data_IF_699605494790
#
_entry.id   IF_699605494790
#
_cell.length_a   1.000
_cell.length_b   1.000
_cell.length_c   1.000
_cell.angle_alpha   90.00
_cell.angle_beta   90.00
_cell.angle_gamma   90.00
#
_symmetry.space_group_name_H-M   'P 1'
#
loop_
_entity.id
_entity.type
_entity.pdbx_description
1 polymer ?
#
# COMPACT_ATOMS: atom_id res chain seq x y z
N UNK A 1 7.61 27.64 -9.98
CA UNK A 1 8.71 26.65 -9.67
C UNK A 1 10.18 27.06 -9.62
N UNK A 2 10.78 27.95 -10.46
CA UNK A 2 12.25 28.87 -10.58
C UNK A 2 12.64 29.18 -8.82
N UNK A 3 11.42 30.18 -8.27
CA UNK A 3 11.83 30.62 -6.99
C UNK A 3 11.57 29.62 -6.46
N UNK A 4 11.17 28.61 -6.03
CA UNK A 4 11.11 27.64 -5.34
C UNK A 4 12.13 26.70 -5.55
N UNK A 5 13.12 26.86 -6.59
CA UNK A 5 13.90 25.93 -6.49
C UNK A 5 13.57 24.37 -6.83
N UNK A 6 12.20 24.19 -7.68
CA UNK A 6 12.05 23.11 -7.99
C UNK A 6 12.18 23.34 -9.83
N UNK A 7 12.73 23.71 -10.50
CA UNK A 7 12.53 23.72 -11.80
C UNK A 7 12.89 22.28 -11.89
N UNK A 8 14.23 22.35 -11.53
CA UNK A 8 15.17 20.87 -12.37
C UNK A 8 14.23 19.76 -12.06
N UNK A 9 13.57 19.68 -11.43
CA UNK A 9 12.69 18.71 -11.20
C UNK A 9 11.34 18.73 -11.72
N UNK A 10 10.91 19.68 -12.29
CA UNK A 10 9.76 19.85 -13.41
C UNK A 10 10.49 19.25 -14.59
N UNK A 11 11.45 19.87 -15.28
CA UNK A 11 12.12 19.55 -16.40
C UNK A 11 12.83 17.97 -16.51
N UNK A 12 12.80 17.58 -15.64
CA UNK A 12 13.63 16.49 -15.49
C UNK A 12 12.75 15.06 -15.42
N UNK A 13 11.71 15.50 -14.43
CA UNK A 13 11.08 14.55 -13.64
C UNK A 13 9.39 14.59 -14.11
N UNK A 14 8.89 15.48 -14.46
CA UNK A 14 7.58 15.41 -13.79
C UNK A 14 6.80 15.69 -15.37
N UNK A 15 7.58 16.90 -16.13
CA UNK A 15 7.53 16.81 -17.70
C UNK A 15 8.11 15.54 -18.79
N UNK A 16 9.03 15.41 -18.48
CA UNK A 16 9.30 13.72 -19.21
C UNK A 16 8.22 12.58 -18.84
N UNK A 17 7.80 12.42 -17.67
CA UNK A 17 7.11 11.66 -17.71
C UNK A 17 5.76 11.69 -17.86
N UNK A 18 5.09 13.17 -18.32
CA UNK A 18 3.80 12.80 -19.20
C UNK A 18 4.18 12.20 -20.42
N UNK A 19 4.57 12.08 -21.11
CA UNK A 19 4.10 11.28 -22.20
C UNK A 19 4.12 9.76 -21.82
N UNK A 20 4.84 9.01 -21.21
CA UNK A 20 4.82 8.07 -20.61
C UNK A 20 3.90 7.52 -20.06
N UNK A 21 3.12 8.40 -19.36
CA UNK A 21 1.90 8.10 -18.53
C UNK A 21 0.84 7.98 -20.21
N UNK A 22 0.60 9.33 -20.75
CA UNK A 22 0.21 9.03 -22.03
C UNK A 22 0.00 7.64 -22.47
N UNK A 23 1.34 7.40 -22.91
CA UNK A 23 0.96 6.11 -23.78
C UNK A 23 0.73 4.93 -22.74
N UNK A 24 0.99 4.70 -21.33
CA UNK A 24 0.11 3.72 -20.58
C UNK A 24 -1.41 3.87 -20.44
N UNK A 25 -1.45 5.07 -20.44
CA UNK A 25 -3.18 5.34 -20.20
C UNK A 25 -3.76 4.74 -21.90
N UNK A 26 -3.23 5.22 -22.91
CA UNK A 26 -3.58 4.39 -24.38
C UNK A 26 -3.21 3.84 -24.28
N UNK A 27 -2.57 2.38 -24.00
CA UNK A 27 -1.75 0.76 -24.18
C UNK A 27 -3.41 0.30 -23.26
N UNK A 28 -3.67 1.02 -22.14
CA UNK A 28 -4.48 -0.01 -21.10
C UNK A 28 -4.18 -1.61 -20.96
N UNK A 29 -4.74 -1.58 -19.62
CA UNK A 29 -5.00 -3.14 -19.45
C UNK A 29 -6.20 -4.17 -19.92
N UNK A 30 -5.24 -5.71 -20.38
CA UNK A 30 -6.70 -6.16 -20.65
C UNK A 30 -7.38 -7.14 -19.70
N UNK A 31 -9.02 -7.47 -19.78
CA UNK A 31 -9.74 -8.14 -18.85
C UNK A 31 -10.29 -9.14 -19.03
N UNK A 32 -10.31 -9.95 -18.54
CA UNK A 32 -10.62 -10.80 -18.62
C UNK A 32 -12.81 -10.83 -17.94
N UNK A 33 -13.42 -10.51 -18.73
CA UNK A 33 -14.94 -10.07 -17.76
C UNK A 33 -15.55 -11.33 -17.96
N UNK A 34 -15.22 -12.55 -18.79
CA UNK A 34 -15.78 -13.85 -18.58
C UNK A 34 -15.31 -14.41 -17.18
N UNK A 35 -14.31 -14.86 -16.86
CA UNK A 35 -14.13 -14.86 -15.32
C UNK A 35 -14.51 -13.83 -14.57
N UNK A 36 -14.65 -12.98 -14.55
CA UNK A 36 -15.44 -12.18 -13.53
C UNK A 36 -16.67 -12.08 -13.61
N UNK A 37 -17.16 -12.25 -14.49
CA UNK A 37 -18.48 -13.03 -14.78
C UNK A 37 -19.13 -13.88 -13.69
N UNK A 38 -18.28 -15.23 -13.86
CA UNK A 38 -18.15 -16.15 -13.11
C UNK A 38 -18.40 -15.88 -11.65
N UNK A 39 -17.11 -15.19 -11.76
CA UNK A 39 -17.06 -14.83 -10.46
C UNK A 39 -18.04 -13.51 -9.43
N UNK A 40 -18.64 -13.40 -10.22
CA UNK A 40 -19.84 -12.51 -9.75
C UNK A 40 -20.88 -13.63 -9.22
N UNK A 41 -21.41 -14.47 -10.13
CA UNK A 41 -22.30 -15.35 -9.97
C UNK A 41 -21.92 -16.25 -8.45
N UNK A 42 -20.66 -16.82 -8.44
CA UNK A 42 -20.27 -17.43 -7.11
C UNK A 42 -20.30 -16.58 -5.92
N UNK A 43 -20.08 -15.23 -5.96
CA UNK A 43 -19.96 -14.19 -5.02
C UNK A 43 -21.42 -13.83 -4.84
N UNK A 44 -21.64 -13.94 -5.79
CA UNK A 44 -23.43 -13.80 -5.12
C UNK A 44 -24.50 -14.37 -4.43
N UNK A 45 -23.89 -16.21 -4.94
CA UNK A 45 -24.20 -17.43 -3.80
C UNK A 45 -23.88 -16.88 -2.42
N UNK A 46 -22.58 -16.85 -2.60
CA UNK A 46 -22.51 -17.05 -0.99
C UNK A 46 -23.02 -15.43 -0.43
N UNK A 47 -23.00 -13.99 -0.90
CA UNK A 47 -23.64 -13.24 -0.14
C UNK A 47 -25.11 -13.71 0.23
N UNK A 48 -26.09 -14.12 -1.04
CA UNK A 48 -27.18 -14.81 -0.35
C UNK A 48 -26.92 -15.38 0.76
N UNK A 49 -26.36 -16.59 0.53
CA UNK A 49 -26.29 -17.84 2.08
C UNK A 49 -25.90 -16.91 3.48
N UNK A 50 -25.17 -16.06 2.97
CA UNK A 50 -24.06 -15.28 4.47
C UNK A 50 -25.60 -14.19 4.83
N UNK A 51 -26.54 -13.59 4.06
CA UNK A 51 -27.65 -13.36 4.08
C UNK A 51 -28.80 -13.85 4.89
N UNK A 52 -29.16 -15.16 4.56
CA UNK A 52 -30.12 -15.58 4.77
C UNK A 52 -29.85 -16.54 6.39
N UNK A 53 -28.33 -16.70 6.29
CA UNK A 53 -28.38 -17.07 7.85
C UNK A 53 -28.10 -16.02 8.66
N UNK A 54 -27.26 -14.73 8.25
CA UNK A 54 -27.98 -13.50 9.64
C UNK A 54 -29.34 -13.22 9.58
N UNK A 55 -30.23 -13.45 9.04
CA UNK A 55 -31.88 -13.18 9.04
C UNK A 55 -32.30 -14.01 10.04
N UNK A 56 -31.10 -15.35 9.36
CA UNK A 56 -32.32 -16.36 10.44
C UNK A 56 -31.84 -16.07 11.73
N UNK A 57 -30.19 -15.66 12.16
CA UNK A 57 -29.58 -15.20 13.75
C UNK A 57 -30.57 -14.34 14.82
N UNK A 58 -30.77 -13.49 13.57
CA UNK A 58 -31.46 -11.95 13.96
C UNK A 58 -33.32 -12.32 13.84
N UNK A 59 -33.92 -12.65 13.48
CA UNK A 59 -35.27 -13.44 13.19
C UNK A 59 -36.15 -12.26 12.51
N UNK A 60 -35.53 -11.76 11.48
CA UNK A 60 -35.87 -10.97 10.62
C UNK A 60 -34.95 -10.14 9.38
N UNK A 61 -35.85 -10.04 7.87
CA UNK A 61 -34.64 -9.42 7.65
C UNK A 61 -34.50 -7.77 7.77
N UNK A 62 -33.47 -7.54 7.59
CA UNK A 62 -32.82 -5.69 7.15
C UNK A 62 -32.14 -5.53 6.23
N UNK A 63 -32.01 -4.08 5.99
CA UNK A 63 -30.75 -4.03 5.10
C UNK A 63 -28.94 -3.30 5.41
N UNK A 64 -28.54 -4.52 5.43
CA UNK A 64 -27.62 -4.72 5.93
C UNK A 64 -26.45 -3.37 5.70
N UNK A 65 -26.60 -2.60 4.45
CA UNK A 65 -26.27 -1.59 3.32
C UNK A 65 -25.87 -0.43 4.63
N UNK A 66 -27.34 -0.55 5.42
CA UNK A 66 -27.82 1.12 6.70
C UNK A 66 -26.55 0.43 7.45
N UNK A 67 -25.88 1.51 7.90
CA UNK A 67 -25.35 1.58 8.64
C UNK A 67 -26.05 1.40 10.23
N UNK A 68 -27.15 2.39 10.15
CA UNK A 68 -27.96 2.94 10.77
C UNK A 68 -29.08 1.64 11.35
N UNK A 69 -29.77 0.63 10.50
CA UNK A 69 -30.06 -0.45 10.68
C UNK A 69 -29.33 -1.69 11.49
N UNK A 70 -27.85 -1.88 11.08
CA UNK A 70 -27.30 -2.65 11.25
C UNK A 70 -27.10 -2.24 13.12
N UNK A 71 -27.13 -0.89 12.97
CA UNK A 71 -26.44 -0.61 14.48
C UNK A 71 -27.65 -1.06 15.54
N UNK A 72 -29.18 -0.80 14.65
CA UNK A 72 -30.02 -1.01 15.83
C UNK A 72 -30.50 -2.48 16.44
N UNK A 73 -29.54 -3.21 15.20
CA UNK A 73 -30.23 -4.52 15.07
C UNK A 73 -29.11 -4.88 16.11
N UNK A 74 -27.91 -4.76 15.92
CA UNK A 74 -26.62 -5.06 16.78
C UNK A 74 -26.55 -4.76 18.13
N UNK A 75 -27.09 -3.06 18.18
CA UNK A 75 -26.76 -2.61 19.63
C UNK A 75 -28.21 -3.03 20.86
N UNK A 76 -29.19 -2.86 19.99
CA UNK A 76 -30.59 -2.47 20.41
C UNK A 76 -31.27 -3.72 20.84
N UNK A 77 -31.28 -4.98 19.54
CA UNK A 77 -32.28 -5.69 19.28
C UNK A 77 -31.19 -7.32 19.74
N UNK A 78 -30.07 -7.12 19.76
CA UNK A 78 -29.00 -8.44 19.60
C UNK A 78 -28.61 -8.44 21.09
N UNK A 79 -28.39 -6.71 21.82
CA UNK A 79 -27.46 -6.84 23.12
C UNK A 79 -26.33 -6.75 23.01
N UNK A 80 -25.55 -6.62 22.24
CA UNK A 80 -24.29 -6.40 22.11
C UNK A 80 -23.60 -5.24 23.29
N UNK A 81 -22.25 -5.13 23.65
CA UNK A 81 -21.71 -4.73 24.40
C UNK A 81 -21.39 -3.42 23.65
N UNK A 82 -21.55 -2.08 24.11
CA UNK A 82 -21.58 -0.74 23.66
C UNK A 82 -20.34 -0.34 24.20
N UNK A 83 -19.63 -0.53 25.15
CA UNK A 83 -18.64 0.27 26.17
C UNK A 83 -17.42 0.26 25.37
N UNK A 84 -16.77 1.63 24.89
CA UNK A 84 -15.56 1.87 24.47
C UNK A 84 -15.80 1.91 23.15
N UNK A 85 -16.82 1.67 22.65
CA UNK A 85 -17.71 2.12 21.08
C UNK A 85 -17.86 3.93 20.58
N UNK A 86 -17.35 4.12 19.42
CA UNK A 86 -17.23 5.02 18.92
C UNK A 86 -18.84 5.52 18.65
N UNK A 87 -19.64 6.83 18.70
CA UNK A 87 -20.38 7.34 18.46
C UNK A 87 -20.51 7.58 17.03
N UNK A 88 -21.15 7.59 15.84
CA UNK A 88 -21.50 8.72 14.56
C UNK A 88 -21.89 10.03 14.74
N UNK A 89 -21.98 10.83 13.98
CA UNK A 89 -22.58 12.27 14.16
C UNK A 89 -24.16 12.47 14.21
N UNK A 90 -24.60 11.21 13.64
CA UNK A 90 -26.26 10.94 14.13
C UNK A 90 -26.25 10.20 15.12
N UNK A 91 -25.31 10.19 15.98
CA UNK A 91 -25.77 9.17 17.71
C UNK A 91 -25.95 7.79 17.50
N UNK A 92 -25.80 7.25 16.55
CA UNK A 92 -25.87 5.82 16.30
C UNK A 92 -24.80 5.37 16.72
N UNK A 93 -24.43 4.04 17.56
CA UNK A 93 -23.30 3.22 18.22
C UNK A 93 -22.41 2.79 16.45
N UNK A 94 -21.13 3.12 16.10
CA UNK A 94 -20.34 3.24 15.03
C UNK A 94 -20.30 1.67 14.82
N UNK A 95 -20.90 1.16 13.21
CA UNK A 95 -20.97 -0.05 13.08
C UNK A 95 -19.30 -0.24 11.75
N UNK A 96 -18.04 0.55 12.20
CA UNK A 96 -17.40 1.02 11.36
C UNK A 96 -16.35 -0.60 11.62
N UNK A 97 -15.47 -1.09 10.56
CA UNK A 97 -14.38 -2.31 10.32
C UNK A 97 -13.64 -2.36 12.09
N UNK A 98 -13.05 -1.36 12.33
CA UNK A 98 -12.51 -1.12 13.68
C UNK A 98 -13.10 -1.22 14.84
N UNK A 99 -14.52 -0.71 14.93
CA UNK A 99 -15.37 -0.57 15.87
C UNK A 99 -15.92 -2.17 16.27
N UNK A 100 -16.55 -2.99 15.20
CA UNK A 100 -16.49 -4.03 14.89
C UNK A 100 -15.63 -5.22 15.36
N UNK A 101 -13.98 -5.21 15.24
CA UNK A 101 -13.26 -5.42 15.24
C UNK A 101 -12.94 -5.69 17.09
N UNK A 102 -13.27 -4.55 17.99
CA UNK A 102 -13.06 -4.57 19.10
C UNK A 102 -14.09 -5.31 19.66
N UNK A 103 -15.41 -5.51 19.10
CA UNK A 103 -16.11 -6.55 19.56
C UNK A 103 -15.75 -7.93 19.43
N UNK A 104 -15.54 -8.77 18.37
CA UNK A 104 -14.68 -9.49 17.90
C UNK A 104 -13.37 -9.84 19.28
N UNK A 105 -12.52 -8.96 19.68
CA UNK A 105 -11.59 -9.23 20.50
C UNK A 105 -11.79 -9.26 21.99
N UNK A 106 -13.59 -8.77 22.28
CA UNK A 106 -14.22 -9.08 23.25
C UNK A 106 -14.87 -10.62 23.17
N UNK A 107 -15.12 -11.35 22.30
CA UNK A 107 -15.19 -12.35 21.99
C UNK A 107 -15.58 -13.25 23.46
N UNK A 108 -15.24 -13.30 24.52
CA UNK A 108 -15.29 -14.03 25.79
C UNK A 108 -16.93 -13.52 26.36
N UNK A 109 -17.40 -12.14 25.73
CA UNK A 109 -18.14 -11.37 26.13
C UNK A 109 -19.63 -11.83 25.25
N UNK A 110 -19.29 -12.51 24.53
CA UNK A 110 -20.40 -13.02 23.15
C UNK A 110 -20.96 -14.18 23.26
N UNK A 111 -22.27 -14.25 23.25
CA UNK A 111 -22.68 -15.74 23.09
C UNK A 111 -22.32 -16.32 21.41
N UNK A 112 -22.66 -17.30 21.26
CA UNK A 112 -22.19 -18.28 19.81
C UNK A 112 -23.15 -17.66 18.69
N UNK A 113 -24.44 -17.14 18.94
CA UNK A 113 -25.28 -16.32 18.00
C UNK A 113 -24.82 -14.96 17.35
N UNK A 114 -24.12 -14.44 18.68
CA UNK A 114 -23.22 -13.19 18.57
C UNK A 114 -21.77 -12.81 17.75
N UNK A 115 -21.16 -13.94 18.25
CA UNK A 115 -20.20 -14.19 17.64
C UNK A 115 -19.71 -14.00 15.83
N UNK A 116 -21.17 -15.15 15.61
CA UNK A 116 -21.42 -15.75 14.12
C UNK A 116 -22.23 -15.12 13.49
N UNK A 117 -23.22 -13.74 14.25
CA UNK A 117 -23.32 -12.72 13.42
C UNK A 117 -22.23 -11.78 13.13
N UNK A 118 -21.36 -11.53 14.24
CA UNK A 118 -20.27 -10.60 13.58
C UNK A 118 -19.40 -11.00 12.54
N UNK A 119 -18.83 -12.44 12.04
CA UNK A 119 -18.41 -13.03 11.31
C UNK A 119 -19.14 -12.81 10.01
N UNK A 120 -20.62 -13.44 9.89
CA UNK A 120 -21.03 -13.13 8.75
C UNK A 120 -21.02 -11.95 8.07
N UNK A 121 -21.06 -10.62 9.48
CA UNK A 121 -21.54 -9.05 8.67
C UNK A 121 -19.72 -9.10 8.33
N UNK A 122 -18.68 -9.13 8.77
CA UNK A 122 -17.56 -8.91 8.34
C UNK A 122 -17.26 -9.60 6.75
N UNK A 123 -17.88 -11.27 6.85
CA UNK A 123 -17.96 -12.09 5.39
C UNK A 123 -18.51 -11.21 4.26
N UNK A 124 -19.70 -11.06 4.76
CA UNK A 124 -20.62 -9.75 4.08
C UNK A 124 -20.19 -8.59 3.47
N UNK A 125 -19.40 -7.87 4.51
CA UNK A 125 -18.96 -6.50 3.70
C UNK A 125 -17.89 -7.13 3.13
N UNK A 126 -16.91 -7.46 3.25
CA UNK A 126 -15.65 -8.37 2.27
C UNK A 126 -16.11 -8.81 0.92
N UNK A 127 -17.20 -9.39 1.04
CA UNK A 127 -17.67 -9.83 -0.12
C UNK A 127 -18.03 -8.81 -1.26
N UNK A 128 -19.19 -8.41 -0.56
CA UNK A 128 -19.90 -7.07 -1.36
C UNK A 128 -19.01 -5.95 -1.59
N UNK A 129 -17.49 -5.44 -0.78
CA UNK A 129 -17.03 -4.36 -1.10
C UNK A 129 -16.60 -5.07 -2.54
N UNK A 130 -15.44 -6.75 -2.49
CA UNK A 130 -14.98 -7.59 -3.49
C UNK A 130 -16.04 -7.08 -4.97
N UNK A 131 -16.91 -7.38 -4.90
CA UNK A 131 -18.30 -7.63 -5.57
C UNK A 131 -18.84 -6.02 -6.19
N UNK A 132 -18.97 -5.48 -5.51
CA UNK A 132 -19.31 -4.42 -6.45
C UNK A 132 -18.66 -3.33 -6.69
N UNK A 133 -17.09 -3.60 -5.96
CA UNK A 133 -16.16 -2.39 -6.52
C UNK A 133 -14.80 -2.76 -7.67
N UNK A 134 -15.21 -3.94 -7.48
CA UNK A 134 -14.30 -4.64 -8.77
C UNK A 134 -15.15 -5.58 -9.43
N UNK A 135 -15.43 -6.93 -9.46
CA UNK A 135 -16.20 -7.72 -10.29
C UNK A 135 -17.19 -7.33 -10.58
N UNK A 136 -18.04 -6.67 -10.41
CA UNK A 136 -19.47 -6.16 -11.25
C UNK A 136 -19.29 -4.74 -12.05
N UNK A 137 -18.22 -3.84 -11.43
CA UNK A 137 -17.76 -2.63 -12.27
C UNK A 137 -16.58 -2.90 -13.25
N UNK A 138 -15.52 -3.16 -12.62
CA UNK A 138 -14.38 -3.14 -13.65
C UNK A 138 -14.96 -3.66 -15.58
N UNK A 139 -16.06 -4.87 -15.30
CA UNK A 139 -15.92 -5.04 -16.85
C UNK A 139 -17.00 -3.97 -17.60
N UNK A 140 -17.71 -3.14 -16.72
CA UNK A 140 -18.49 -2.10 -17.01
C UNK A 140 -17.70 -0.80 -17.60
N UNK A 141 -16.58 -1.04 -17.25
CA UNK A 141 -15.40 0.21 -17.40
C UNK A 141 -14.85 -0.22 -18.77
N UNK A 142 -14.44 -1.33 -19.40
CA UNK A 142 -14.22 -1.81 -20.31
C UNK A 142 -14.10 -1.14 -21.93
N UNK A 143 -13.51 -0.76 -22.43
CA UNK A 143 -13.72 0.11 -23.55
C UNK A 143 -13.53 -0.40 -24.34
N UNK A 144 -15.21 -0.39 -25.67
CA UNK A 144 -15.70 -1.39 -26.64
C UNK A 144 -14.75 -1.55 -27.47
N UNK A 145 -13.94 -0.35 -28.04
CA UNK A 145 -12.89 -0.56 -28.94
C UNK A 145 -11.79 -1.13 -29.00
N UNK A 146 -10.84 -0.81 -27.55
CA UNK A 146 -10.03 -1.86 -27.46
C UNK A 146 -10.09 -2.88 -26.61
N UNK A 147 -11.20 -3.19 -26.38
CA UNK A 147 -10.95 -4.53 -24.96
C UNK A 147 -10.25 -4.76 -23.98
N UNK A 148 -10.22 -3.13 -23.55
CA UNK A 148 -8.94 -2.72 -22.52
C UNK A 148 -9.72 -1.88 -21.21
N UNK A 149 -9.50 -1.75 -20.11
CA UNK A 149 -9.52 -0.79 -19.28
C UNK A 149 -8.20 -0.25 -19.28
N UNK A 150 -9.04 1.55 -19.23
CA UNK A 150 -7.69 2.63 -19.56
C UNK A 150 -8.15 3.49 -17.69
N UNK A 151 -7.53 3.72 -17.48
CA UNK A 151 -7.24 4.23 -16.22
C UNK A 151 -6.81 5.41 -16.86
N UNK A 152 -6.97 7.04 -15.73
CA UNK A 152 -6.38 8.39 -15.68
C UNK A 152 -5.30 8.06 -14.38
N UNK A 153 -4.11 8.43 -14.91
CA UNK A 153 -2.80 8.58 -13.69
C UNK A 153 -2.75 10.44 -13.73
N UNK A 154 -2.84 10.12 -12.29
CA UNK A 154 -3.13 12.05 -11.85
C UNK A 154 -2.08 12.19 -11.24
N UNK A 155 -0.62 12.99 -12.01
CA UNK A 155 0.74 13.39 -11.32
C UNK A 155 0.32 14.45 -10.40
N UNK A 156 -0.59 15.20 -9.76
CA UNK A 156 -0.67 16.17 -9.12
C UNK A 156 -1.91 16.16 -7.81
N UNK A 157 -2.49 14.62 -7.95
CA UNK A 157 -3.24 13.82 -6.83
C UNK A 157 -2.63 13.98 -5.46
N UNK A 158 -1.50 13.69 -5.43
CA UNK A 158 -1.15 12.89 -3.51
C UNK A 158 0.00 14.08 -3.46
N UNK A 159 -0.18 14.67 -1.86
CA UNK A 159 0.79 15.39 -1.70
C UNK A 159 2.09 15.48 -1.29
N UNK A 160 2.71 13.92 -1.75
CA UNK A 160 4.07 13.33 -1.56
C UNK A 160 4.47 13.38 -2.98
N UNK A 161 4.11 13.28 -4.02
CA UNK A 161 4.62 13.70 -4.93
C UNK A 161 3.94 12.03 -5.75
N UNK A 162 3.57 10.99 -5.22
CA UNK A 162 3.04 9.61 -6.09
C UNK A 162 1.84 10.12 -7.06
N UNK A 163 2.03 9.19 -7.76
CA UNK A 163 0.21 9.00 -8.79
C UNK A 163 -0.56 8.68 -8.11
N UNK A 164 -1.77 8.95 -8.37
CA UNK A 164 -2.80 8.15 -8.28
C UNK A 164 -3.87 7.68 -9.20
N UNK A 165 -3.97 6.67 -9.44
CA UNK A 165 -4.75 6.18 -10.44
C UNK A 165 -6.48 6.42 -10.43
N UNK A 166 -7.16 6.65 -11.25
CA UNK A 166 -8.90 6.77 -11.30
C UNK A 166 -9.64 6.66 -12.66
N UNK A 167 -10.79 6.33 -12.40
CA UNK A 167 -11.97 5.86 -13.61
C UNK A 167 -11.24 4.46 -14.91
N UNK A 168 -10.78 3.18 -13.63
CA UNK A 168 -11.19 2.96 -12.33
C UNK A 168 -9.39 3.34 -11.94
N UNK A 169 -9.89 3.14 -10.19
CA UNK A 169 -8.67 3.11 -9.80
C UNK A 169 -8.06 1.53 -9.73
N UNK A 170 -7.23 1.71 -10.55
CA UNK A 170 -6.33 0.12 -10.67
C UNK A 170 -4.73 0.21 -10.01
N UNK A 171 -4.77 0.91 -8.87
CA UNK A 171 -3.56 1.13 -7.64
C UNK A 171 -4.10 0.53 -6.45
N UNK A 172 -5.16 0.24 -6.78
CA UNK A 172 -6.03 -0.70 -5.46
C UNK A 172 -6.74 -1.71 -5.27
N UNK A 173 -5.99 -2.24 -6.40
CA UNK A 173 -6.63 -4.06 -6.95
C UNK A 173 -6.07 -4.92 -5.80
N UNK A 174 -7.09 -5.68 -4.70
CA UNK A 174 -7.04 -6.51 -3.70
C UNK A 174 -5.86 -7.70 -4.17
N UNK A 175 -5.08 -7.55 -2.55
CA UNK A 175 -3.78 -8.65 -2.51
C UNK A 175 -3.95 -9.45 -1.24
N UNK A 176 -4.41 -8.46 -0.23
CA UNK A 176 -4.34 -9.30 1.07
C UNK A 176 -4.92 -10.63 1.19
N UNK A 177 -6.09 -10.82 0.48
CA UNK A 177 -7.37 -11.64 0.92
C UNK A 177 -6.86 -12.94 -0.30
N UNK A 178 -6.39 -14.03 0.07
CA UNK A 178 -7.27 -15.21 -1.11
C UNK A 178 -8.16 -14.51 -2.26
N UNK A 179 -9.29 -14.43 -1.90
CA UNK A 179 -10.58 -14.22 -2.56
C UNK A 179 -10.63 -12.85 -3.64
N UNK A 180 -9.61 -11.48 -2.56
CA UNK A 180 -9.20 -10.56 -3.88
C UNK A 180 -8.16 -10.33 -4.25
N UNK A 181 -7.16 -11.52 -4.11
CA UNK A 181 -6.10 -11.64 -5.05
C UNK A 181 -6.52 -12.36 -6.20
N UNK A 182 -7.71 -13.23 -6.21
CA UNK A 182 -8.27 -13.86 -7.26
C UNK A 182 -8.91 -13.24 -7.93
N UNK A 183 -9.02 -11.83 -8.18
CA UNK A 183 -9.52 -10.67 -8.59
C UNK A 183 -8.15 -10.29 -9.91
N UNK A 184 -7.05 -10.01 -9.36
CA UNK A 184 -5.77 -10.09 -10.03
C UNK A 184 -6.30 -11.24 -11.07
N UNK A 185 -6.09 -12.38 -11.31
CA UNK A 185 -6.44 -13.06 -12.01
C UNK A 185 -7.14 -12.84 -13.75
N UNK A 186 -7.91 -11.80 -13.02
CA UNK A 186 -8.84 -11.57 -14.48
C UNK A 186 -7.78 -10.28 -15.01
N UNK A 187 -6.68 -9.79 -14.78
CA UNK A 187 -6.07 -8.80 -15.34
C UNK A 187 -4.96 -9.69 -15.96
N UNK A 188 -4.99 -9.60 -17.82
CA UNK A 188 -4.36 -10.81 -18.13
C UNK A 188 -3.39 -9.98 -19.56
N UNK A 189 -2.48 -10.81 -20.07
CA UNK A 189 -1.71 -10.34 -21.06
C UNK A 189 -2.55 -10.78 -22.50
N UNK A 190 -2.57 -9.98 -23.93
CA UNK A 190 -2.87 -10.78 -25.08
C UNK A 190 -2.22 -12.37 -25.15
N UNK A 191 -3.28 -12.83 -26.17
CA UNK A 191 -2.23 -13.96 -26.95
C UNK A 191 -0.99 -13.75 -27.38
N UNK A 192 -0.01 -14.97 -27.36
CA UNK A 192 1.53 -14.79 -27.43
C UNK A 192 2.15 -13.50 -26.59
N UNK A 193 1.86 -12.60 -25.53
CA UNK A 193 2.07 -12.15 -24.55
C UNK A 193 1.82 -12.92 -23.34
N UNK A 194 2.71 -11.70 -22.93
CA UNK A 194 2.96 -11.92 -20.76
C UNK A 194 2.86 -10.54 -20.33
N UNK A 195 2.31 -10.90 -18.97
CA UNK A 195 2.80 -9.60 -17.90
C UNK A 195 3.89 -9.85 -17.35
N UNK A 196 4.86 -8.69 -17.02
CA UNK A 196 5.62 -8.48 -16.65
C UNK A 196 5.58 -7.87 -15.03
N UNK A 197 5.26 -8.00 -13.53
CA UNK A 197 5.49 -7.22 -12.33
C UNK A 197 6.90 -7.18 -11.98
N UNK A 198 7.28 -5.64 -11.72
CA UNK A 198 8.71 -5.35 -11.33
C UNK A 198 8.62 -4.67 -9.91
N UNK A 199 8.96 -4.88 -8.81
CA UNK A 199 8.51 -4.42 -7.28
C UNK A 199 9.75 -4.00 -6.99
N UNK A 200 9.99 -2.95 -6.48
CA UNK A 200 11.12 -2.27 -5.79
C UNK A 200 10.67 -2.91 -4.10
N UNK A 201 12.20 -3.63 -3.65
CA UNK A 201 12.25 -4.68 -2.44
C UNK A 201 12.79 -3.74 -1.17
N UNK A 202 11.73 -3.28 -0.24
CA UNK A 202 11.98 -2.28 0.50
C UNK A 202 12.10 -0.80 0.31
N UNK A 203 12.07 -0.21 -0.94
CA UNK A 203 12.47 1.14 -1.36
C UNK A 203 12.20 2.19 -0.42
N UNK A 204 11.23 2.22 0.32
CA UNK A 204 10.55 3.26 1.65
C UNK A 204 12.24 3.00 2.60
N UNK A 205 12.32 1.85 3.35
CA UNK A 205 13.72 1.57 4.09
C UNK A 205 15.00 1.94 3.52
N UNK A 206 15.34 2.12 2.44
CA UNK A 206 16.50 1.95 1.47
C UNK A 206 16.42 3.51 1.84
N UNK A 207 15.72 4.13 1.41
CA UNK A 207 15.77 5.56 1.31
C UNK A 207 16.08 5.93 2.71
N UNK A 208 15.48 5.63 3.93
CA UNK A 208 15.43 5.80 5.16
C UNK A 208 17.16 5.58 5.23
N UNK A 209 17.60 4.42 5.13
CA UNK A 209 18.52 4.40 5.50
C UNK A 209 19.74 5.23 5.22
N UNK A 210 19.57 5.57 3.63
CA UNK A 210 20.52 6.61 2.97
C UNK A 210 20.58 8.14 3.69
N UNK A 211 19.12 8.33 3.89
CA UNK A 211 19.00 9.76 4.12
C UNK A 211 19.09 9.84 6.04
N UNK A 212 19.04 8.90 6.15
CA UNK A 212 19.34 8.81 8.01
C UNK A 212 21.04 8.70 8.04
N UNK A 213 21.93 8.30 6.82
CA UNK A 213 23.08 7.74 6.80
C UNK A 213 23.29 7.21 7.89
N UNK A 214 22.32 5.32 8.37
CA UNK A 214 22.38 4.79 9.37
C UNK A 214 23.09 3.37 8.97
N UNK A 215 24.47 3.19 9.91
CA UNK A 215 25.03 1.93 9.27
C UNK A 215 24.81 1.24 9.44
N UNK A 216 24.15 0.77 10.76
CA UNK A 216 23.66 -0.83 10.56
C UNK A 216 22.47 -1.05 10.07
N UNK A 217 21.73 0.10 8.95
CA UNK A 217 20.76 -0.12 7.71
C UNK A 217 21.31 -0.51 6.73
N UNK A 218 22.41 0.28 6.37
CA UNK A 218 23.04 0.44 5.63
C UNK A 218 23.31 -0.60 5.15
N UNK A 219 24.49 -0.94 6.42
CA UNK A 219 25.46 -2.50 6.23
C UNK A 219 24.37 -4.04 5.85
N UNK A 220 23.47 -3.68 6.65
CA UNK A 220 22.55 -4.92 6.15
C UNK A 220 21.50 -4.56 4.69
N UNK A 221 21.71 -3.78 4.36
CA UNK A 221 21.25 -3.64 2.86
C UNK A 221 22.38 -4.05 1.98
N UNK A 222 23.72 -3.96 1.97
CA UNK A 222 24.93 -3.73 1.44
C UNK A 222 25.29 -5.50 1.44
N UNK A 223 24.67 -5.96 2.44
CA UNK A 223 25.18 -7.77 2.88
C UNK A 223 23.84 -8.28 2.51
N UNK A 224 22.89 -7.82 1.45
CA UNK A 224 21.78 -8.35 1.47
C UNK A 224 20.74 -8.97 2.29
N UNK A 225 21.16 -8.77 3.65
CA UNK A 225 19.84 -9.39 4.49
C UNK A 225 18.74 -9.26 4.43
N UNK A 226 17.73 -9.71 5.12
CA UNK A 226 16.04 -9.28 5.92
C UNK A 226 16.68 -8.29 6.85
N UNK A 227 16.27 -7.07 6.40
CA UNK A 227 16.01 -6.17 7.07
C UNK A 227 14.88 -6.61 8.57
N UNK A 228 14.01 -7.14 7.94
CA UNK A 228 12.84 -7.34 9.01
C UNK A 228 13.71 -7.94 10.18
N UNK A 229 14.27 -9.16 9.85
CA UNK A 229 14.95 -10.54 10.13
C UNK A 229 16.23 -9.23 11.40
N UNK A 230 16.95 -8.29 10.47
CA UNK A 230 18.23 -8.33 11.24
C UNK A 230 17.96 -7.11 12.00
N UNK A 231 16.67 -6.56 12.18
CA UNK A 231 16.28 -5.59 13.20
C UNK A 231 15.63 -6.61 14.48
N UNK A 232 14.67 -7.37 14.22
CA UNK A 232 14.54 -8.84 15.25
C UNK A 232 15.66 -8.90 15.75
N UNK A 233 16.82 -9.89 15.20
CA UNK A 233 17.53 -10.10 15.76
C UNK A 233 18.50 -9.30 16.68
N UNK A 234 18.65 -7.75 16.39
CA UNK A 234 18.80 -6.82 17.31
C UNK A 234 17.83 -6.91 18.19
N UNK A 235 16.89 -6.30 18.01
CA UNK A 235 15.85 -5.64 18.79
C UNK A 235 15.73 -7.25 20.32
N UNK A 236 16.09 -7.80 19.74
CA UNK A 236 15.51 -9.80 20.47
C UNK A 236 17.05 -10.61 20.97
N UNK A 237 17.96 -9.79 21.06
CA UNK A 237 19.12 -10.48 21.20
C UNK A 237 19.36 -11.66 20.84
N UNK A 238 18.57 -12.01 19.49
CA UNK A 238 18.93 -13.34 19.26
C UNK A 238 19.64 -13.80 17.56
N UNK A 239 20.60 -14.42 17.15
CA UNK A 239 21.75 -14.86 15.91
C UNK A 239 20.22 -14.49 14.71
N UNK A 240 20.71 -14.07 13.75
CA UNK A 240 19.49 -14.16 12.32
C UNK A 240 18.91 -15.16 11.86
N UNK A 241 19.62 -16.30 12.01
CA UNK A 241 18.91 -17.42 11.67
C UNK A 241 18.25 -18.01 12.75
N UNK A 242 18.01 -17.61 13.93
CA UNK A 242 17.07 -17.70 15.26
C UNK A 242 16.07 -17.08 15.07
N UNK A 243 16.24 -16.12 14.29
CA UNK A 243 14.72 -15.18 14.30
C UNK A 243 13.62 -16.30 13.78
N UNK A 244 12.33 -15.94 14.27
CA UNK A 244 11.08 -16.65 14.69
C UNK A 244 10.28 -16.17 13.69
N UNK A 245 9.58 -16.43 12.70
CA UNK A 245 8.29 -15.89 11.95
C UNK A 245 7.86 -14.79 12.84
N UNK A 246 7.47 -14.99 14.02
CA UNK A 246 6.83 -13.88 15.01
C UNK A 246 7.47 -12.57 15.43
N UNK A 247 9.03 -13.52 15.53
CA UNK A 247 10.04 -11.70 16.16
C UNK A 247 9.92 -11.09 14.62
N UNK A 248 9.88 -11.57 13.33
CA UNK A 248 10.48 -10.98 11.96
C UNK A 248 8.78 -9.96 12.21
N UNK A 249 7.78 -10.51 12.13
CA UNK A 249 5.95 -10.67 11.71
C UNK A 249 6.03 -8.44 12.47
N UNK A 250 6.85 -8.91 13.85
CA UNK A 250 7.01 -7.58 14.66
C UNK A 250 7.80 -6.73 14.48
N UNK A 251 9.02 -6.88 14.46
CA UNK A 251 9.91 -6.15 13.42
C UNK A 251 9.44 -5.22 12.10
N UNK A 252 9.04 -6.18 11.34
CA UNK A 252 8.34 -5.87 10.32
C UNK A 252 7.18 -4.67 10.77
N UNK A 253 6.38 -4.64 11.29
CA UNK A 253 5.41 -3.52 12.16
C UNK A 253 5.77 -2.39 12.41
N UNK A 254 7.44 -2.46 13.53
CA UNK A 254 7.70 -1.35 14.02
C UNK A 254 8.56 -0.87 13.17
N UNK A 255 9.11 -1.43 12.13
CA UNK A 255 9.93 -0.76 10.89
C UNK A 255 8.89 0.22 10.42
N UNK A 256 8.31 -0.19 9.75
CA UNK A 256 6.83 0.87 9.13
C UNK A 256 6.35 1.36 9.66
N UNK A 257 6.14 1.29 11.17
CA UNK A 257 5.61 2.50 12.23
C UNK A 257 6.93 3.37 12.53
N UNK A 258 8.05 3.06 12.82
CA UNK A 258 8.65 4.12 13.05
C UNK A 258 9.01 4.72 11.65
N UNK A 259 9.33 4.60 10.59
CA UNK A 259 9.81 4.99 9.44
C UNK A 259 8.66 6.57 9.72
N UNK A 260 7.41 6.18 10.30
CA UNK A 260 6.49 7.17 9.80
C UNK A 260 6.16 7.76 10.94
N UNK A 261 6.89 7.89 12.09
CA UNK A 261 7.38 8.91 13.48
C UNK A 261 5.92 7.93 14.32
N UNK A 262 5.63 7.22 14.78
CA UNK A 262 3.97 6.16 14.62
C UNK A 262 4.63 6.37 16.97
N UNK A 263 3.89 6.94 17.33
CA UNK A 263 3.87 7.11 18.90
C UNK A 263 3.76 5.52 19.46
N UNK A 264 4.44 5.58 20.77
CA UNK A 264 3.91 4.14 21.49
C UNK A 264 2.53 4.02 21.51
N UNK A 265 1.65 4.94 21.86
CA UNK A 265 -0.09 4.60 21.39
C UNK A 265 -0.39 4.20 20.36
N UNK A 266 0.28 4.96 19.01
CA UNK A 266 0.19 4.33 17.97
C UNK A 266 0.80 3.06 17.20
N UNK A 267 1.77 2.76 18.27
CA UNK A 267 2.38 1.29 17.87
C UNK A 267 1.63 -0.01 18.61
N UNK A 268 1.01 0.50 20.06
CA UNK A 268 -0.22 -0.57 20.82
C UNK A 268 -1.09 -0.57 20.49
N UNK A 269 -1.70 0.59 19.47
CA UNK A 269 -2.78 0.20 18.56
C UNK A 269 -2.67 -1.06 17.38
N UNK A 270 -1.58 -0.83 17.33
CA UNK A 270 -1.61 -1.83 15.79
C UNK A 270 -0.89 -2.96 16.35
N UNK A 271 -0.32 -3.44 17.77
CA UNK A 271 0.74 -4.67 17.98
C UNK A 271 -0.84 -4.80 19.26
N UNK A 272 -0.25 -6.18 19.57
CA UNK A 272 -1.56 -6.72 21.43
C UNK A 272 0.12 -5.60 22.38
N UNK A 273 1.05 -5.56 21.71
CA UNK A 273 1.88 -4.63 23.11
C UNK A 273 0.63 -3.65 23.93
N UNK A 274 1.19 -3.74 25.35
CA UNK A 274 0.62 -2.90 25.92
C UNK A 274 1.61 -1.47 25.93
N UNK A 275 0.80 0.39 26.36
CA UNK A 275 1.75 0.87 25.27
C UNK A 275 3.60 1.16 26.82
N UNK A 276 3.11 0.28 27.49
CA UNK A 276 4.86 0.54 28.17
C UNK A 276 6.12 -0.10 27.25
N UNK A 277 5.61 -1.09 27.13
CA UNK A 277 6.15 -2.39 26.14
C UNK A 277 6.02 -1.56 24.66
N UNK A 278 5.04 -1.37 24.39
CA UNK A 278 5.45 -0.48 22.92
C UNK A 278 6.66 0.69 23.12
N UNK A 279 6.41 1.40 23.99
CA UNK A 279 7.76 2.28 24.16
C UNK A 279 9.14 1.84 24.59
N UNK A 280 9.29 0.78 25.33
CA UNK A 280 10.84 0.56 25.54
C UNK A 280 11.20 -0.51 24.12
N UNK A 281 9.90 -0.89 23.20
CA UNK A 281 10.30 -1.60 21.92
C UNK A 281 11.12 0.10 21.07
N UNK A 282 10.21 1.18 21.04
CA UNK A 282 10.92 2.31 20.56
C UNK A 282 11.99 2.90 21.01
N UNK A 283 12.43 3.35 22.28
CA UNK A 283 13.39 3.12 22.88
C UNK A 283 14.50 2.19 22.40
N UNK A 284 13.93 1.01 22.42
CA UNK A 284 15.27 0.14 22.01
C UNK A 284 15.83 0.25 20.53
N UNK A 285 14.69 0.13 19.81
CA UNK A 285 15.00 0.36 18.44
C UNK A 285 15.38 2.09 18.24
N UNK A 286 15.70 2.94 19.07
CA UNK A 286 16.42 3.88 18.29
C UNK A 286 17.87 4.10 18.97
N UNK A 287 18.27 3.07 20.27
CA UNK A 287 19.31 2.61 20.77
C UNK A 287 20.15 2.32 19.56
N UNK A 288 19.80 0.98 18.95
CA UNK A 288 19.92 0.14 17.75
C UNK A 288 20.15 1.11 16.44
N UNK A 289 19.37 2.17 16.56
CA UNK A 289 19.36 2.98 15.06
C UNK A 289 19.40 4.45 15.18
N UNK A 290 20.12 4.71 16.03
CA UNK A 290 20.72 6.06 16.70
C UNK A 290 20.55 7.29 15.64
N UNK A 291 21.22 7.65 14.35
CA UNK A 291 20.90 8.21 13.14
C UNK A 291 19.35 8.66 12.68
N UNK A 292 18.64 7.26 12.46
CA UNK A 292 16.59 7.50 12.42
C UNK A 292 16.49 7.89 13.41
N UNK A 293 16.75 8.07 14.80
CA UNK A 293 15.73 9.08 15.96
C UNK A 293 16.89 10.50 15.45
N UNK A 294 17.69 10.98 15.49
CA UNK A 294 18.39 11.99 14.67
C UNK A 294 17.56 12.92 13.65
N UNK A 295 17.49 11.88 12.28
CA UNK A 295 16.46 12.28 11.00
C UNK A 295 15.32 12.66 11.58
N UNK A 296 14.78 12.06 12.42
CA UNK A 296 13.34 12.48 12.75
C UNK A 296 13.31 13.67 13.41
N UNK A 297 14.22 13.76 14.50
CA UNK A 297 14.11 15.08 15.11
C UNK A 297 14.38 16.54 14.43
N UNK A 298 15.57 16.16 13.52
CA UNK A 298 15.96 17.19 12.68
C UNK A 298 15.21 17.74 11.34
N UNK A 299 14.12 16.58 10.91
CA UNK A 299 12.54 16.97 9.91
C UNK A 299 11.68 17.44 10.35
N UNK A 300 11.38 17.14 11.76
CA UNK A 300 10.65 17.99 12.65
C UNK A 300 11.16 19.57 12.77
N UNK A 301 11.59 19.47 13.26
CA UNK A 301 12.44 20.99 13.41
C UNK A 301 12.51 22.11 12.05
N UNK A 302 13.30 21.13 11.12
CA UNK A 302 12.71 21.99 9.84
C UNK A 302 11.26 22.29 9.38
N UNK A 303 10.49 21.51 9.23
CA UNK A 303 9.12 21.49 9.01
C UNK A 303 8.95 22.75 10.14
N UNK A 304 9.14 23.33 11.61
CA UNK A 304 8.73 23.99 12.16
C UNK A 304 9.68 25.45 11.39
N UNK A 305 10.75 25.51 11.41
CA UNK A 305 11.17 25.99 11.56
C UNK A 305 11.17 26.99 9.68
N UNK A 306 11.18 25.89 8.76
CA UNK A 306 11.09 26.46 6.96
C UNK A 306 9.99 26.33 6.98
N UNK A 307 8.99 25.44 7.32
CA UNK A 307 7.59 25.46 6.92
C UNK A 307 7.06 24.46 5.95
N UNK A 308 8.42 23.91 5.51
CA UNK A 308 8.55 22.53 5.03
C UNK A 308 9.38 21.57 5.04
N UNK A 309 9.53 20.49 4.21
CA UNK A 309 10.75 19.30 3.86
C UNK A 309 10.44 19.03 2.68
N UNK A 310 11.46 18.35 2.69
CA UNK A 310 12.19 18.34 0.84
C UNK A 310 12.59 16.41 0.71
N UNK A 311 12.43 15.90 -0.20
CA UNK A 311 13.06 14.71 -0.75
C UNK A 311 14.33 14.93 -1.25
N UNK A 312 14.74 13.74 -1.43
CA UNK A 312 16.18 13.95 -2.09
C UNK A 312 16.53 14.48 -3.32
N UNK A 313 15.34 14.82 -4.05
CA UNK A 313 15.19 15.40 -5.47
C UNK A 313 14.90 16.82 -5.39
N UNK A 314 14.68 17.54 -4.42
CA UNK A 314 13.88 18.82 -4.19
C UNK A 314 12.81 18.83 -3.94
N UNK A 315 11.55 17.80 -4.06
CA UNK A 315 9.96 17.88 -3.95
C UNK A 315 9.65 18.65 -2.47
N UNK A 316 9.42 19.57 -2.63
CA UNK A 316 8.66 20.33 -0.93
C UNK A 316 7.37 20.24 -0.61
N UNK A 317 7.24 19.44 0.26
CA UNK A 317 5.69 19.72 1.07
C UNK A 317 5.80 20.39 2.11
N UNK A 318 5.05 21.44 1.97
CA UNK A 318 4.27 22.36 2.44
C UNK A 318 3.31 22.16 4.03
N UNK A 319 4.03 22.36 5.15
CA UNK A 319 3.43 22.83 6.28
C UNK A 319 2.88 24.12 7.60
N UNK A 320 2.28 24.98 6.56
CA UNK A 320 2.41 26.41 7.01
C UNK A 320 1.42 26.31 8.13
N UNK A 321 0.98 25.83 8.76
CA UNK A 321 -0.55 25.32 9.71
C UNK A 321 0.64 24.87 11.20
N UNK A 322 1.82 24.39 11.24
CA UNK A 322 2.81 23.95 12.19
C UNK A 322 3.67 25.59 12.80
N UNK A 323 3.24 26.37 12.16
CA UNK A 323 3.62 27.73 12.70
C UNK A 323 2.56 28.38 13.41
N UNK A 324 1.32 27.70 13.55
CA UNK A 324 0.73 28.38 14.72
C UNK A 324 0.35 27.48 15.69
N UNK A 325 -0.41 28.02 16.68
CA UNK A 325 -0.84 26.69 18.11
C UNK A 325 -1.93 25.69 17.25
N UNK A 326 -1.68 24.76 17.70
CA UNK A 326 -2.63 23.91 17.14
C UNK A 326 -2.46 22.88 18.63
N UNK A 327 -3.96 21.80 18.35
CA UNK A 327 -4.25 20.40 19.47
C UNK A 327 -3.08 19.53 18.87
N UNK A 328 -2.65 19.04 20.39
CA UNK A 328 -1.61 18.72 20.67
C UNK A 328 -1.73 17.12 19.22
N UNK A 329 -2.60 16.75 18.82
CA UNK A 329 -2.72 15.44 18.25
C UNK A 329 -2.93 15.68 16.59
N UNK A 330 -3.29 17.19 16.35
CA UNK A 330 -3.62 17.63 14.80
C UNK A 330 -1.80 17.94 14.92
N UNK A 331 -1.00 18.48 15.45
CA UNK A 331 0.49 18.87 15.58
C UNK A 331 1.30 17.73 15.43
N UNK A 332 0.45 16.63 16.22
CA UNK A 332 1.68 15.66 16.15
C UNK A 332 1.56 14.83 14.60
N UNK A 333 0.00 14.75 13.84
CA UNK A 333 -0.62 14.41 12.87
C UNK A 333 0.53 15.26 11.47
N UNK A 334 0.60 16.57 11.61
CA UNK A 334 1.59 16.93 10.92
C UNK A 334 2.55 16.93 10.76
N UNK A 335 3.62 16.46 11.81
CA UNK A 335 5.07 15.95 12.32
C UNK A 335 5.16 14.95 11.57
N UNK A 336 4.08 13.38 11.82
CA UNK A 336 4.27 12.68 11.40
C UNK A 336 4.25 12.44 9.94
N UNK A 337 3.41 13.39 8.99
CA UNK A 337 3.39 13.87 7.42
C UNK A 337 4.67 14.57 7.29
N UNK A 338 5.27 14.96 8.33
CA UNK A 338 6.74 16.10 8.08
C UNK A 338 7.52 14.91 7.69
N UNK A 339 7.54 13.81 8.98
CA UNK A 339 8.89 12.46 8.67
C UNK A 339 8.76 12.02 7.30
N UNK A 340 7.13 11.18 7.32
CA UNK A 340 7.09 10.59 5.84
C UNK A 340 6.92 11.64 4.68
N UNK A 341 7.12 12.77 3.84
CA UNK A 341 6.98 13.13 3.35
C UNK A 341 8.77 12.59 2.11
N UNK A 342 9.66 12.97 2.99
CA UNK A 342 11.08 12.73 2.09
C UNK A 342 11.16 11.48 1.82
N UNK A 343 10.31 10.47 2.55
CA UNK A 343 11.26 8.97 2.47
C UNK A 343 10.13 8.70 1.06
N UNK A 344 8.80 8.99 1.76
CA UNK A 344 8.00 8.38 0.10
C UNK A 344 8.29 9.24 -0.73
N UNK A 345 7.93 10.27 -0.67
CA UNK A 345 8.11 11.60 -2.27
C UNK A 345 9.80 10.37 -2.64
N UNK A 346 10.85 11.04 -2.08
CA UNK A 346 11.90 10.51 -3.07
C UNK A 346 12.05 8.97 -3.04
N UNK A 347 11.04 7.76 -2.90
CA UNK A 347 10.70 7.06 -3.00
C UNK A 347 9.71 6.81 -4.71
N UNK A 348 9.00 7.55 -4.57
CA UNK A 348 7.82 8.49 -5.42
C UNK A 348 8.70 8.95 -6.88
N UNK A 349 9.74 9.73 -6.24
CA UNK A 349 10.67 10.59 -7.23
C UNK A 349 11.46 9.40 -7.79
N UNK A 350 11.99 7.87 -7.29
CA UNK A 350 12.88 7.29 -7.66
C UNK A 350 12.17 6.46 -8.96
N UNK A 351 11.26 6.40 -8.84
CA UNK A 351 10.12 5.75 -9.62
C UNK A 351 9.78 5.85 -10.87
N UNK A 352 9.53 7.06 -10.73
CA UNK A 352 9.85 8.31 -11.78
C UNK A 352 10.20 8.33 -13.11
N UNK A 353 11.75 8.08 -12.17
CA UNK A 353 12.74 8.29 -13.32
C UNK A 353 13.01 6.86 -13.36
N UNK A 354 13.21 6.03 -13.02
CA UNK A 354 12.76 4.57 -13.51
C UNK A 354 11.68 4.64 -14.62
N UNK A 355 10.65 4.76 -14.67
CA UNK A 355 9.99 5.21 -15.54
C UNK A 355 10.63 5.85 -16.77
N UNK A 356 10.60 6.92 -17.01
CA UNK A 356 10.92 7.36 -17.80
C UNK A 356 12.02 7.08 -18.23
N UNK A 357 13.48 6.05 -17.66
CA UNK A 357 14.23 6.15 -18.72
C UNK A 357 14.25 4.26 -19.18
N UNK A 358 13.00 3.36 -18.43
CA UNK A 358 12.40 2.60 -19.14
C UNK A 358 11.67 2.71 -20.29
N UNK A 359 10.88 3.50 -20.13
CA UNK A 359 10.21 3.93 -21.40
C UNK A 359 10.91 4.26 -22.69
N UNK A 360 12.07 4.63 -22.21
CA UNK A 360 13.08 5.55 -23.07
C UNK A 360 13.75 4.46 -24.34
N UNK A 361 14.38 3.53 -23.04
CA UNK A 361 15.33 2.12 -23.75
C UNK A 361 14.67 1.01 -24.21
N UNK A 362 13.05 0.84 -24.15
CA UNK A 362 12.31 0.00 -24.52
C UNK A 362 12.22 0.59 -25.97
N UNK A 363 11.63 1.68 -26.02
CA UNK A 363 11.92 2.20 -27.76
C UNK A 363 13.21 2.04 -28.75
N UNK A 364 14.13 2.77 -27.90
CA UNK A 364 15.58 2.91 -28.66
C UNK A 364 15.82 1.51 -28.95
N UNK A 365 15.78 0.17 -28.00
CA UNK A 365 15.94 -1.01 -28.51
C UNK A 365 15.11 -1.91 -29.40
N UNK A 366 14.00 -1.02 -29.54
CA UNK A 366 13.09 -1.95 -30.52
C UNK A 366 11.92 -2.76 -29.71
N UNK A 367 11.65 -2.63 -28.49
CA UNK A 367 11.04 -3.78 -27.71
C UNK A 367 9.55 -3.61 -28.08
N UNK A 368 8.92 -4.20 -28.25
CA UNK A 368 7.11 -4.26 -28.42
C UNK A 368 6.87 -3.92 -26.99
N UNK A 369 7.52 -4.59 -25.73
CA UNK A 369 7.42 -4.18 -24.89
C UNK A 369 6.28 -3.00 -24.16
N UNK A 370 5.35 -2.73 -23.65
CA UNK A 370 4.86 -1.64 -22.74
C UNK A 370 4.55 -1.72 -21.93
N UNK A 371 4.81 -0.89 -20.58
CA UNK A 371 4.15 -0.57 -19.50
C UNK A 371 2.88 -0.17 -19.67
N UNK A 372 2.16 -0.77 -18.10
CA UNK A 372 0.21 -0.60 -18.48
C UNK A 372 0.54 0.54 -16.98
N UNK A 373 0.49 -0.58 -16.07
CA UNK A 373 0.35 0.21 -14.84
C UNK A 373 1.56 0.91 -13.75
N UNK A 374 1.51 1.64 -13.05
CA UNK A 374 2.30 1.91 -11.99
C UNK A 374 1.76 1.90 -10.71
N UNK A 375 2.24 0.70 -9.20
CA UNK A 375 0.85 0.64 -8.12
C UNK A 375 1.89 0.82 -7.48
N UNK A 376 2.19 2.13 -6.41
CA UNK A 376 2.96 2.19 -5.66
C UNK A 376 4.49 2.31 -5.75
N UNK A 377 4.95 0.76 -5.57
CA UNK A 377 6.95 0.66 -5.98
C UNK A 377 6.94 -0.40 -6.88
N UNK A 378 5.74 -0.54 -7.80
CA UNK A 378 5.74 -1.86 -8.56
C UNK A 378 5.19 -1.37 -9.84
N UNK A 379 5.82 -1.24 -11.08
CA UNK A 379 5.76 -1.30 -12.56
C UNK A 379 5.02 -3.11 -13.27
N UNK A 380 4.04 -2.61 -13.87
CA UNK A 380 3.38 -3.85 -14.66
C UNK A 380 3.56 -3.43 -16.52
N UNK A 381 4.47 -4.53 -16.79
CA UNK A 381 4.58 -4.36 -18.31
C UNK A 381 3.91 -5.72 -19.31
N UNK A 382 3.42 -5.32 -20.29
CA UNK A 382 3.32 -6.43 -21.06
C UNK A 382 4.69 -6.73 -22.27
N UNK A 383 4.95 -7.79 -22.77
CA UNK A 383 5.49 -8.02 -23.77
C UNK A 383 5.30 -9.41 -24.69
N UNK A 384 5.49 -9.40 -25.96
CA UNK A 384 5.42 -10.57 -26.45
C UNK A 384 6.39 -11.59 -25.85
N UNK A 385 5.97 -13.22 -25.62
CA UNK A 385 6.71 -14.09 -25.03
C UNK A 385 8.25 -14.39 -25.49
N UNK A 386 8.43 -14.01 -26.26
CA UNK A 386 9.93 -14.12 -27.09
C UNK A 386 10.64 -13.23 -26.46
N UNK A 387 10.20 -12.01 -25.96
CA UNK A 387 11.07 -10.51 -25.77
C UNK A 387 11.11 -11.30 -24.13
N UNK A 388 10.68 -11.92 -23.34
CA UNK A 388 10.48 -12.51 -21.67
C UNK A 388 12.29 -12.50 -21.27
N UNK A 389 13.26 -12.75 -21.26
CA UNK A 389 14.50 -12.68 -20.61
C UNK A 389 14.90 -11.20 -20.76
N UNK A 390 14.94 -10.85 -22.17
CA UNK A 390 15.65 -9.37 -22.57
C UNK A 390 14.89 -8.63 -21.51
N UNK A 391 13.83 -8.48 -22.05
CA UNK A 391 13.08 -7.09 -21.32
C UNK A 391 13.07 -7.47 -19.47
N UNK A 392 12.58 -8.36 -19.16
CA UNK A 392 12.96 -9.01 -17.45
C UNK A 392 14.51 -8.06 -17.23
N UNK A 393 15.52 -8.52 -18.33
CA UNK A 393 17.06 -8.01 -17.27
C UNK A 393 16.90 -6.57 -17.81
N UNK A 394 16.46 -6.10 -19.08
CA UNK A 394 16.42 -4.41 -18.80
C UNK A 394 15.63 -3.90 -17.49
N UNK A 395 14.51 -4.48 -17.56
CA UNK A 395 13.68 -3.43 -16.25
C UNK A 395 14.51 -3.91 -15.06
N UNK A 396 15.08 -4.56 -14.54
CA UNK A 396 15.47 -4.64 -13.15
C UNK A 396 16.93 -3.90 -13.46
N UNK A 397 17.83 -4.09 -14.45
CA UNK A 397 18.52 -2.84 -15.19
C UNK A 397 18.26 -1.36 -14.48
N UNK A 398 17.15 -1.22 -15.11
CA UNK A 398 16.84 0.03 -15.13
C UNK A 398 16.55 0.51 -13.94
N UNK A 399 15.86 0.18 -13.39
CA UNK A 399 15.06 0.14 -11.98
C UNK A 399 15.86 0.10 -11.04
N UNK A 400 16.99 -0.73 -10.68
CA UNK A 400 17.76 -0.72 -10.15
C UNK A 400 19.13 0.50 -9.83
N UNK A 401 18.93 0.46 -11.09
CA UNK A 401 20.02 1.99 -11.32
C UNK A 401 19.41 3.23 -11.68
N UNK A 402 17.95 3.52 -11.81
CA UNK A 402 17.38 4.94 -11.33
C UNK A 402 17.89 6.04 -10.64
N UNK A 403 18.34 5.50 -9.86
CA UNK A 403 18.83 6.89 -8.71
C UNK A 403 20.12 5.82 -7.97
N UNK A 404 21.20 6.84 -7.15
CA UNK A 404 22.52 5.91 -6.96
C UNK A 404 21.93 6.24 -4.76
N UNK A 405 21.53 5.26 -4.44
CA UNK A 405 21.28 5.49 -3.10
C UNK A 405 22.56 4.52 -2.35
N UNK A 406 22.99 5.30 -0.98
CA UNK A 406 24.16 4.20 -0.62
C UNK A 406 23.87 2.75 0.34
N UNK A 407 22.24 2.67 0.30
CA UNK A 407 21.45 1.12 0.77
C UNK A 407 20.91 0.88 -1.26
N UNK A 408 21.59 -0.17 -2.22
CA UNK A 408 21.35 -0.60 -3.24
C UNK A 408 20.28 -0.19 -3.45
N UNK A 409 19.24 0.08 -4.71
CA UNK A 409 18.13 -0.49 -4.93
C UNK A 409 18.09 -2.29 -5.88
N UNK A 410 16.80 -2.60 -4.77
CA UNK A 410 16.71 -4.25 -5.65
C UNK A 410 15.46 -4.50 -6.05
N UNK A 411 15.27 -5.04 -7.07
CA UNK A 411 14.09 -4.98 -7.49
C UNK A 411 13.74 -6.75 -7.90
N UNK A 412 12.48 -6.99 -7.78
CA UNK A 412 11.65 -8.66 -7.51
C UNK A 412 11.08 -8.61 -8.86
N UNK A 413 11.42 -9.73 -9.78
CA UNK A 413 10.65 -9.28 -10.89
C UNK A 413 9.50 -10.55 -11.38
N UNK A 414 8.77 -10.49 -11.42
CA UNK A 414 7.84 -12.08 -11.91
C UNK A 414 6.68 -11.62 -13.37
N UNK A 415 6.89 -12.77 -13.61
CA UNK A 415 6.53 -12.83 -15.32
C UNK A 415 5.15 -13.86 -15.41
N UNK A 416 3.94 -13.71 -15.88
CA UNK A 416 2.75 -14.79 -16.05
C UNK A 416 2.10 -14.46 -17.05
N UNK A 417 0.93 -15.38 -17.38
CA UNK A 417 -0.07 -15.14 -18.00
C UNK A 417 -1.18 -13.84 -17.53
N UNK A 418 -1.06 -13.97 -16.10
CA UNK A 418 -2.07 -12.82 -15.89
C UNK A 418 -1.49 -12.69 -14.39
N UNK A 419 -2.24 -10.82 -13.78
CA UNK A 419 -1.21 -10.74 -12.58
C UNK A 419 -1.36 -11.40 -11.24
N UNK A 420 -2.00 -12.14 -11.14
CA UNK A 420 -2.61 -13.34 -10.12
C UNK A 420 -1.08 -14.57 -10.89
N UNK A 421 -1.03 -15.59 -11.55
CA UNK A 421 -0.46 -16.10 -11.98
C UNK A 421 1.43 -16.21 -12.52
N UNK A 422 2.00 -15.37 -11.63
CA UNK A 422 3.39 -14.84 -11.45
C UNK A 422 4.33 -15.56 -11.12
N UNK A 423 5.72 -15.64 -11.72
CA UNK A 423 6.80 -16.41 -11.32
C UNK A 423 8.04 -16.18 -11.72
N UNK A 424 8.55 -15.68 -10.33
CA UNK A 424 9.93 -15.26 -10.32
C UNK A 424 11.05 -15.37 -11.24
N UNK A 425 11.37 -14.52 -12.20
CA UNK A 425 12.28 -14.53 -12.82
C UNK A 425 13.86 -14.19 -11.89
N UNK A 426 14.45 -15.48 -12.24
CA UNK A 426 15.77 -15.13 -11.21
C UNK A 426 16.71 -14.04 -12.05
N UNK A 427 17.33 -13.76 -11.05
CA UNK A 427 19.05 -13.32 -11.58
C UNK A 427 19.97 -14.34 -12.08
N UNK A 428 19.82 -13.92 -13.55
CA UNK A 428 21.36 -14.78 -13.60
C UNK A 428 22.65 -14.25 -13.68
#
# INVERSE_FOLDING_TARGET
MQEAGMWKLYEEIELPLLPVLADMEMAGILLDTQFLAQMSAELGQRLQACQKRLFTLVGHEFNLRSTQQLSQVLFQEMGFPTTGLRKTQSGFISTAVGELEKLMAASQNLSADQQEVLELIFEHRQLEKLRSTYVDALPTLVNPATGRLHTSFNQTGASTGRLSSSNPNLQNIPIRTELGREIRRAFIAPEGWLLLAADYSQVELRVLAHVAQEPALLDAFRQGQDIHAATASKLFGVPIDQVTRSQRGLAKTINFATIYGVSAYGLSSRTEMDPSQAQQFLDQYFETYPRVRQYIEETIRQANEQGYVETLLGRKRYFPELKRRLPHNQRQALERAAINAPIQGSAADIIKIAMIRLHKRLAEEGFQARMLLQVHDELVLEMPAHERDAVASLVREVMENAYHLDAPLKVDVEVGPNWLDMEEVGSQ
#
